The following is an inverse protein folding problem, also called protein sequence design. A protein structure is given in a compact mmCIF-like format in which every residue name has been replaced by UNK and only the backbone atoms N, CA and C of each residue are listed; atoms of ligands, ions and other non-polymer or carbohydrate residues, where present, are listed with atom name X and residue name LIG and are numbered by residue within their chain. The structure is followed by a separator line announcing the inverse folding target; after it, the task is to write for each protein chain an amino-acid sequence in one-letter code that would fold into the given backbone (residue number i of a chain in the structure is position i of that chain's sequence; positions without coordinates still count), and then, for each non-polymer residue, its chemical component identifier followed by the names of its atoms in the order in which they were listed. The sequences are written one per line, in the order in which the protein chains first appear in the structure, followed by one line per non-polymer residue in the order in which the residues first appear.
data_IF_153476438326
#
_entry.id   IF_153476438326
#
_cell.length_a   1.000
_cell.length_b   1.000
_cell.length_c   1.000
_cell.angle_alpha   90.00
_cell.angle_beta   90.00
_cell.angle_gamma   90.00
#
_symmetry.space_group_name_H-M   'P 1'
#
loop_
_entity.id
_entity.type
_entity.pdbx_description
1 polymer ?
#
# COMPACT_ATOMS: atom_id res chain seq x y z
N UNK A 1 20.28 1.17 26.08
CA UNK A 1 21.42 1.02 26.94
C UNK A 1 21.45 -0.59 26.82
N UNK A 2 20.21 -0.94 27.53
CA UNK A 2 19.92 -2.35 27.64
C UNK A 2 20.45 -3.17 26.91
N UNK A 3 20.00 -3.28 25.77
CA UNK A 3 19.99 -4.06 24.54
C UNK A 3 21.38 -4.54 24.03
N UNK A 4 22.08 -2.97 24.31
CA UNK A 4 23.54 -3.15 24.04
C UNK A 4 24.50 -4.47 24.94
N UNK A 5 24.02 -4.12 26.21
CA UNK A 5 24.62 -4.54 27.23
C UNK A 5 24.51 -6.34 27.11
N UNK A 6 23.17 -6.40 27.00
CA UNK A 6 22.57 -7.76 26.84
C UNK A 6 22.91 -8.49 25.06
N UNK A 7 23.42 -7.86 24.15
CA UNK A 7 23.75 -8.32 23.23
C UNK A 7 25.43 -8.69 23.08
N UNK A 8 26.30 -7.73 24.00
CA UNK A 8 27.88 -8.45 24.45
C UNK A 8 28.00 -9.08 25.55
N UNK A 9 26.80 -9.17 26.18
CA UNK A 9 26.73 -10.39 26.97
C UNK A 9 26.95 -11.67 26.30
N UNK A 10 25.72 -11.69 25.21
CA UNK A 10 25.63 -12.99 24.63
C UNK A 10 26.53 -13.16 23.68
N UNK A 11 27.76 -11.80 23.16
CA UNK A 11 28.39 -12.12 22.01
C UNK A 11 29.68 -11.37 22.36
N UNK A 12 30.46 -12.29 23.26
CA UNK A 12 31.54 -11.13 24.21
C UNK A 12 32.87 -11.55 22.67
N UNK A 13 32.70 -11.85 21.94
CA UNK A 13 33.66 -12.00 20.95
C UNK A 13 34.01 -11.03 19.96
N UNK A 14 32.73 -10.09 19.80
CA UNK A 14 32.11 -9.67 19.26
C UNK A 14 32.16 -7.87 19.82
N UNK A 15 33.53 -6.98 19.43
CA UNK A 15 33.43 -5.85 19.41
C UNK A 15 32.21 -5.00 19.73
N UNK A 16 31.88 -4.29 20.61
CA UNK A 16 30.63 -3.12 20.53
C UNK A 16 30.44 -2.14 19.37
N UNK A 17 31.67 -1.87 18.98
CA UNK A 17 31.29 -1.43 17.72
C UNK A 17 30.42 -2.01 16.70
N UNK A 18 30.93 -3.46 16.18
CA UNK A 18 30.02 -3.79 15.39
C UNK A 18 28.66 -4.51 15.71
N UNK A 19 28.62 -4.90 16.96
CA UNK A 19 27.50 -4.74 17.38
C UNK A 19 26.26 -3.18 16.79
N UNK A 20 27.18 -2.48 17.38
CA UNK A 20 26.22 -1.20 17.08
C UNK A 20 26.09 -0.84 15.75
N UNK A 21 27.26 -1.58 14.98
CA UNK A 21 26.65 -1.36 13.65
C UNK A 21 25.75 -2.07 12.96
N UNK A 22 25.95 -3.66 12.90
CA UNK A 22 24.38 -4.33 13.16
C UNK A 22 23.08 -3.77 14.00
N UNK A 23 23.27 -3.26 14.75
CA UNK A 23 21.77 -2.95 15.27
C UNK A 23 21.51 -1.50 14.43
N UNK A 24 22.51 -0.62 14.24
CA UNK A 24 21.94 0.57 13.03
C UNK A 24 21.59 0.10 11.66
N UNK A 25 22.39 -1.20 11.39
CA UNK A 25 21.81 -1.90 10.38
C UNK A 25 20.53 -2.40 10.22
N UNK A 26 20.26 -3.12 11.11
CA UNK A 26 18.68 -3.75 11.13
C UNK A 26 17.83 -2.95 11.69
N UNK A 27 17.64 -1.54 12.32
CA UNK A 27 17.24 -0.14 12.86
C UNK A 27 17.01 0.12 11.78
N UNK A 28 18.30 0.53 10.56
CA UNK A 28 18.21 1.30 9.48
C UNK A 28 17.24 0.79 8.68
N UNK A 29 16.86 -0.41 8.27
CA UNK A 29 15.77 -1.40 7.70
C UNK A 29 14.21 -1.08 7.67
N UNK A 30 14.58 0.22 6.99
CA UNK A 30 12.93 0.93 7.00
C UNK A 30 12.26 -0.59 6.66
N UNK A 31 11.26 -0.59 7.91
CA UNK A 31 10.26 -1.83 7.56
C UNK A 31 8.97 -1.89 6.80
N UNK A 32 8.75 -3.01 5.80
CA UNK A 32 8.30 -2.98 4.33
C UNK A 32 6.44 -2.07 4.99
N UNK A 33 5.89 -1.63 3.72
CA UNK A 33 4.66 -0.78 4.11
C UNK A 33 3.75 -1.59 4.12
N UNK A 34 3.04 -1.68 5.32
CA UNK A 34 1.91 -2.68 5.86
C UNK A 34 0.68 -2.82 5.22
N UNK A 35 0.15 -3.06 5.44
CA UNK A 35 -1.63 -3.05 5.44
C UNK A 35 -2.30 -2.07 6.31
N UNK A 36 -1.63 -2.54 7.62
CA UNK A 36 -2.13 -1.22 8.75
C UNK A 36 -1.72 -0.17 8.71
N UNK A 37 -0.61 -0.10 8.55
CA UNK A 37 -0.23 1.43 7.74
C UNK A 37 -0.37 2.19 7.10
N UNK A 38 -0.92 1.52 6.32
CA UNK A 38 -2.20 2.14 5.13
C UNK A 38 -3.16 2.32 5.53
N UNK A 39 -4.12 1.72 6.21
CA UNK A 39 -5.46 2.29 7.11
C UNK A 39 -5.16 3.25 7.84
N UNK A 40 -3.95 3.51 8.87
CA UNK A 40 -3.57 4.29 9.72
C UNK A 40 -3.49 5.57 9.04
N UNK A 41 -2.41 5.51 7.93
CA UNK A 41 -2.25 6.71 7.47
C UNK A 41 -3.63 7.51 6.76
N UNK A 42 -4.38 6.43 5.91
CA UNK A 42 -5.68 6.73 5.24
C UNK A 42 -6.72 7.45 6.12
N UNK A 43 -6.50 7.32 7.22
CA UNK A 43 -7.68 7.42 8.58
C UNK A 43 -7.35 8.98 8.78
N UNK A 44 -6.08 8.93 9.11
CA UNK A 44 -5.46 10.60 9.17
C UNK A 44 -5.42 11.67 8.34
N UNK A 45 -5.11 10.77 6.97
CA UNK A 45 -5.43 11.74 5.87
C UNK A 45 -6.69 12.48 5.75
N UNK A 46 -7.68 11.52 5.86
CA UNK A 46 -9.51 12.12 5.73
C UNK A 46 -9.41 12.67 6.95
N UNK A 47 -8.95 13.00 8.42
CA UNK A 47 -9.39 13.78 9.26
C UNK A 47 -8.31 14.86 9.33
N UNK A 48 -7.27 15.45 8.66
CA UNK A 48 -6.54 16.12 9.01
C UNK A 48 -6.49 16.85 7.65
N UNK A 49 -6.65 16.19 6.23
CA UNK A 49 -6.08 16.41 5.23
C UNK A 49 -4.54 15.59 4.98
N UNK A 50 -3.74 16.67 4.06
CA UNK A 50 -2.39 15.98 3.96
C UNK A 50 -1.21 16.59 4.65
N UNK A 51 -1.25 16.70 5.69
CA UNK A 51 -0.55 17.54 6.72
C UNK A 51 0.38 15.94 7.32
N UNK A 52 1.46 15.91 6.44
CA UNK A 52 2.69 15.06 6.68
C UNK A 52 2.97 15.06 8.06
N UNK A 53 3.43 16.36 8.58
CA UNK A 53 4.51 16.60 10.05
C UNK A 53 3.46 16.16 10.80
N UNK A 54 1.92 16.40 10.66
CA UNK A 54 1.48 15.72 12.10
C UNK A 54 0.79 14.49 11.69
N UNK A 55 0.60 13.78 10.41
CA UNK A 55 0.64 12.37 10.16
C UNK A 55 1.54 11.35 10.57
N UNK A 56 2.93 11.90 10.40
CA UNK A 56 4.26 11.08 10.77
C UNK A 56 4.59 11.11 12.01
N UNK A 57 3.91 12.40 13.13
CA UNK A 57 3.63 11.91 14.56
C UNK A 57 2.85 10.83 14.80
N UNK A 58 1.78 11.26 14.52
CA UNK A 58 0.38 10.29 14.70
C UNK A 58 1.26 8.74 14.65
N UNK A 59 1.97 8.45 13.46
CA UNK A 59 1.97 6.89 13.54
C UNK A 59 3.61 6.85 13.76
N UNK A 60 3.75 7.66 14.48
CA UNK A 60 5.23 7.17 15.44
C UNK A 60 6.46 7.49 14.50
N UNK A 61 6.62 8.18 13.38
CA UNK A 61 7.37 8.00 12.27
C UNK A 61 7.45 9.60 11.62
N UNK A 62 8.38 9.42 10.42
CA UNK A 62 8.68 10.41 9.75
C UNK A 62 7.58 11.20 8.73
N UNK A 63 7.23 12.67 8.91
CA UNK A 63 6.78 12.81 7.43
C UNK A 63 6.90 12.18 5.89
N UNK A 64 8.27 11.67 6.17
CA UNK A 64 8.49 11.09 4.45
C UNK A 64 8.01 9.83 4.40
N UNK A 65 7.86 9.27 5.58
CA UNK A 65 7.45 7.78 5.64
C UNK A 65 6.33 7.21 5.56
N UNK A 66 4.95 8.88 6.34
CA UNK A 66 3.59 9.19 6.21
C UNK A 66 3.46 9.29 4.62
N UNK A 67 3.81 9.81 3.71
CA UNK A 67 3.67 10.36 2.51
C UNK A 67 3.74 9.41 1.76
N UNK A 68 5.12 8.09 1.50
CA UNK A 68 5.28 7.63 1.17
C UNK A 68 4.35 6.09 0.91
N UNK A 69 3.64 5.77 2.34
CA UNK A 69 2.74 4.97 2.46
C UNK A 69 1.39 5.61 1.33
N UNK A 70 1.12 6.75 2.02
CA UNK A 70 -0.11 7.19 0.82
C UNK A 70 0.09 7.25 -0.41
N UNK A 71 1.27 7.83 -1.27
CA UNK A 71 2.03 7.66 -2.49
C UNK A 71 1.45 6.09 -3.13
N UNK A 72 2.04 4.96 -2.19
CA UNK A 72 1.79 3.96 -2.44
C UNK A 72 0.74 3.25 -2.68
N UNK A 73 -0.24 3.58 -1.58
CA UNK A 73 -1.38 3.39 -1.34
C UNK A 73 -2.19 3.73 -2.76
N UNK A 74 -2.18 5.12 -3.37
CA UNK A 74 -2.70 5.84 -4.85
C UNK A 74 -2.34 4.89 -5.57
N UNK A 75 -1.17 4.53 -5.89
CA UNK A 75 -0.35 3.57 -6.91
C UNK A 75 -1.04 2.10 -6.92
N UNK A 76 -1.05 1.62 -5.86
CA UNK A 76 -1.84 0.59 -5.97
C UNK A 76 -3.43 0.51 -6.13
N UNK A 77 -4.22 2.26 -5.67
CA UNK A 77 -5.50 2.14 -6.88
C UNK A 77 -5.56 2.36 -8.07
N UNK A 78 -4.08 2.40 -8.66
CA UNK A 78 -3.77 2.87 -10.13
C UNK A 78 -4.69 1.57 -9.92
N UNK A 79 -5.48 1.55 -11.02
CA UNK A 79 -6.47 -0.01 -11.63
C UNK A 79 -5.19 -0.23 -13.06
N UNK A 80 -4.95 -1.31 -12.71
CA UNK A 80 -3.75 -1.55 -13.96
C UNK A 80 -4.43 -1.09 -15.07
N UNK A 81 -3.76 -0.78 -15.88
CA UNK A 81 -3.98 -0.15 -17.43
C UNK A 81 -4.19 -1.45 -17.84
N UNK A 82 -3.67 -2.34 -18.45
CA UNK A 82 -3.90 -3.61 -19.23
C UNK A 82 -4.94 -4.17 -18.33
N UNK A 83 -6.10 -4.67 -19.41
CA UNK A 83 -7.32 -5.67 -19.26
C UNK A 83 -6.41 -6.86 -19.06
N UNK A 84 -6.59 -8.27 -18.23
CA UNK A 84 -6.86 -9.60 -18.19
C UNK A 84 -7.27 -10.03 -19.20
N UNK A 85 -7.69 -11.58 -19.69
CA UNK A 85 -8.34 -12.02 -20.43
C UNK A 85 -9.43 -12.51 -19.76
N UNK A 86 -9.49 -12.77 -18.50
CA UNK A 86 -10.43 -13.19 -16.83
C UNK A 86 -11.16 -11.70 -16.61
N UNK A 87 -10.59 -10.61 -16.98
CA UNK A 87 -11.15 -9.41 -16.49
C UNK A 87 -12.57 -8.98 -17.69
N UNK A 88 -11.43 -9.67 -18.85
CA UNK A 88 -12.32 -8.72 -20.01
C UNK A 88 -13.80 -9.90 -19.90
N UNK A 89 -13.60 -11.08 -20.23
CA UNK A 89 -14.22 -12.19 -20.00
C UNK A 89 -15.54 -11.72 -19.01
N UNK A 90 -14.98 -11.61 -17.45
CA UNK A 90 -16.17 -11.06 -16.43
C UNK A 90 -16.97 -9.68 -16.90
N UNK A 91 -16.09 -9.17 -17.97
CA UNK A 91 -16.65 -7.94 -18.01
C UNK A 91 -18.08 -8.68 -19.14
N UNK A 92 -17.02 -8.90 -20.30
CA UNK A 92 -18.77 -9.48 -21.79
C UNK A 92 -20.07 -9.94 -21.13
N UNK A 93 -19.39 -10.67 -19.69
CA UNK A 93 -20.74 -12.08 -19.26
C UNK A 93 -21.34 -10.52 -18.51
N UNK A 94 -20.61 -9.61 -17.85
CA UNK A 94 -21.43 -8.21 -17.21
C UNK A 94 -22.48 -7.48 -18.47
N UNK A 95 -21.57 -7.11 -19.78
CA UNK A 95 -23.08 -6.43 -20.70
C UNK A 95 -23.89 -7.59 -20.54
N UNK A 96 -23.60 -9.18 -21.20
CA UNK A 96 -24.66 -9.71 -21.65
C UNK A 96 -25.81 -10.25 -20.84
N UNK A 97 -25.38 -10.34 -19.25
CA UNK A 97 -26.62 -10.05 -18.29
C UNK A 97 -26.89 -9.04 -18.26
N UNK A 98 -26.68 -7.25 -18.16
CA UNK A 98 -27.64 -6.51 -18.24
C UNK A 98 -26.94 -5.83 -16.67
N UNK A 99 -25.70 -6.40 -16.03
CA UNK A 99 -24.93 -6.13 -15.07
C UNK A 99 -24.35 -4.99 -14.89
N UNK A 100 -25.17 -3.83 -13.76
CA UNK A 100 -24.98 -2.31 -13.71
C UNK A 100 -23.18 -1.92 -13.03
N UNK A 101 -22.55 -1.03 -13.87
CA UNK A 101 -21.33 -1.17 -14.07
C UNK A 101 -20.18 -1.37 -12.46
N UNK A 102 -21.21 -0.89 -11.47
CA UNK A 102 -20.50 -0.58 -10.06
C UNK A 102 -20.68 -2.32 -9.67
N UNK A 103 -21.01 -3.06 -10.03
CA UNK A 103 -21.74 -4.72 -10.01
C UNK A 103 -20.34 -5.44 -10.70
N UNK A 104 -20.01 -4.97 -12.16
CA UNK A 104 -19.17 -5.47 -12.40
C UNK A 104 -17.68 -5.08 -12.19
N UNK A 105 -17.49 -3.37 -11.04
CA UNK A 105 -16.14 -3.17 -11.21
C UNK A 105 -16.29 -4.41 -9.37
N UNK A 106 -16.92 -4.18 -8.99
CA UNK A 106 -17.31 -5.15 -7.50
C UNK A 106 -16.61 -7.14 -7.95
N UNK A 107 -17.05 -7.00 -9.03
CA UNK A 107 -16.83 -8.50 -9.20
C UNK A 107 -15.60 -8.80 -10.09
N UNK A 108 -14.94 -7.85 -10.73
CA UNK A 108 -13.21 -7.43 -11.22
C UNK A 108 -12.62 -7.07 -10.35
N UNK A 109 -12.77 -6.24 -9.20
CA UNK A 109 -12.19 -6.41 -8.04
C UNK A 109 -10.59 -5.14 -8.61
N UNK A 110 -10.37 -5.29 -9.50
CA UNK A 110 -9.05 -4.87 -9.67
C UNK A 110 -9.08 -3.78 -10.82
N UNK A 111 -10.83 -3.36 -10.75
CA UNK A 111 -11.06 -2.35 -12.11
C UNK A 111 -12.45 -1.29 -11.50
N UNK A 112 -12.00 -0.09 -11.59
CA UNK A 112 -12.56 0.77 -11.06
C UNK A 112 -14.27 0.92 -11.66
N UNK A 113 -14.79 1.41 -11.45
CA UNK A 113 -16.66 1.83 -12.02
C UNK A 113 -16.11 2.63 -12.97
N UNK A 114 -15.96 3.36 -12.88
CA UNK A 114 -15.51 4.38 -14.27
C UNK A 114 -14.46 3.61 -15.70
N UNK A 115 -13.64 2.67 -15.28
CA UNK A 115 -12.36 2.16 -16.29
C UNK A 115 -13.82 0.77 -16.52
N UNK A 116 -14.72 0.22 -15.79
CA UNK A 116 -15.39 -0.84 -16.52
C UNK A 116 -16.33 -0.41 -17.47
N UNK A 117 -17.23 1.04 -17.27
CA UNK A 117 -17.86 1.89 -17.76
C UNK A 117 -17.04 2.24 -19.58
N UNK A 118 -16.07 2.79 -19.49
CA UNK A 118 -15.59 3.02 -20.44
C UNK A 118 -15.15 2.12 -21.12
N UNK A 119 -14.66 0.80 -20.70
CA UNK A 119 -14.12 -0.23 -21.52
C UNK A 119 -15.43 -1.32 -21.95
N UNK A 120 -16.93 -1.15 -21.47
CA UNK A 120 -17.86 -2.15 -21.77
C UNK A 120 -18.08 -0.92 -22.95
N UNK A 121 -18.50 0.28 -23.08
CA UNK A 121 -18.94 1.01 -24.14
C UNK A 121 -17.91 0.63 -25.59
N UNK A 122 -16.74 0.32 -25.05
CA UNK A 122 -15.93 0.31 -26.24
C UNK A 122 -16.09 -1.23 -27.03
N UNK A 123 -16.35 -2.23 -25.73
CA UNK A 123 -16.61 -3.55 -26.20
C UNK A 123 -18.10 -4.18 -27.17
N UNK A 124 -19.00 -3.00 -26.73
CA UNK A 124 -20.57 -2.92 -27.31
C UNK A 124 -20.55 -2.08 -28.50
N UNK A 125 -19.19 -1.52 -28.54
CA UNK A 125 -19.36 -0.72 -30.55
C UNK A 125 -18.64 -1.93 -31.28
N UNK A 126 -18.05 -2.64 -30.79
CA UNK A 126 -17.37 -3.92 -31.89
C UNK A 126 -18.76 -4.66 -32.16
#
# INVERSE_FOLDING_TARGET
REVLIQAQKAFPDISQESILGKIKQITSKVPGITSDDIDRVKKLVYAYGKDWARIGQEINDTPRRAERIWTQHREQQKAPQTWSEDELNTLRRCIHDGVEMAEASRLIGTKTRDACNAKMLLLKST
#
